data_IF_209095062294
#
_entry.id   IF_209095062294
#
_cell.length_a   1.000
_cell.length_b   1.000
_cell.length_c   1.000
_cell.angle_alpha   90.00
_cell.angle_beta   90.00
_cell.angle_gamma   90.00
#
_symmetry.space_group_name_H-M   'P 1'
#
loop_
_entity.id
_entity.type
_entity.pdbx_description
1 polymer ?
#
# COMPACT_ATOMS: atom_id res chain seq x y z
N UNK A 1 17.88 -9.16 -21.15
CA UNK A 1 19.27 -8.25 -20.97
C UNK A 1 20.27 -8.29 -20.65
N UNK A 2 21.06 -7.64 -21.27
CA UNK A 2 22.59 -7.59 -21.40
C UNK A 2 22.67 -7.13 -20.25
N UNK A 3 24.03 -7.88 -19.75
CA UNK A 3 24.72 -7.68 -18.51
C UNK A 3 24.91 -6.38 -18.26
N UNK A 4 24.32 -5.75 -16.88
CA UNK A 4 24.81 -4.37 -16.77
C UNK A 4 23.47 -3.40 -16.88
N UNK A 5 22.19 -3.57 -18.10
CA UNK A 5 21.52 -2.38 -17.95
C UNK A 5 20.30 -3.18 -17.56
N UNK A 6 20.33 -3.34 -15.65
CA UNK A 6 19.01 -3.33 -15.01
C UNK A 6 18.61 -2.14 -14.81
N UNK A 7 18.74 -0.74 -14.77
CA UNK A 7 18.05 0.46 -15.12
C UNK A 7 16.96 0.27 -16.19
N UNK A 8 17.06 0.12 -16.94
CA UNK A 8 16.22 0.01 -18.47
C UNK A 8 15.43 -1.32 -18.38
N UNK A 9 15.77 -2.59 -17.80
CA UNK A 9 14.91 -3.79 -17.50
C UNK A 9 13.38 -3.69 -16.59
N UNK A 10 13.94 -2.51 -15.65
CA UNK A 10 13.45 -2.07 -14.75
C UNK A 10 12.41 -0.98 -15.22
N UNK A 11 12.91 0.04 -15.99
CA UNK A 11 11.95 0.79 -16.13
C UNK A 11 11.11 0.18 -17.44
N UNK A 12 11.15 -0.51 -18.24
CA UNK A 12 10.43 -1.31 -19.32
C UNK A 12 9.21 -2.06 -18.44
N UNK A 13 9.78 -3.08 -17.57
CA UNK A 13 8.80 -4.02 -16.80
C UNK A 13 7.93 -2.67 -16.22
N UNK A 14 7.78 -1.49 -15.21
CA UNK A 14 7.48 -0.76 -15.19
C UNK A 14 6.86 0.17 -15.74
N UNK A 15 6.57 0.24 -16.75
CA UNK A 15 5.81 0.64 -18.18
C UNK A 15 4.61 0.13 -18.61
N UNK A 16 3.91 -0.08 -17.50
CA UNK A 16 2.51 -0.17 -17.95
C UNK A 16 1.73 0.42 -16.98
N UNK A 17 0.69 0.11 -17.31
CA UNK A 17 -0.72 0.46 -16.31
C UNK A 17 -0.93 -0.70 -15.83
N UNK A 18 -0.41 -1.94 -15.79
CA UNK A 18 -1.10 -2.63 -14.67
C UNK A 18 0.10 -3.36 -13.71
N UNK A 19 -0.23 -4.12 -13.16
CA UNK A 19 0.70 -4.37 -11.93
C UNK A 19 0.57 -5.51 -10.88
N UNK A 20 -0.28 -6.80 -11.42
CA UNK A 20 -0.42 -8.06 -11.68
C UNK A 20 0.41 -8.66 -10.25
N UNK A 21 1.48 -9.16 -11.67
CA UNK A 21 2.34 -10.14 -10.87
C UNK A 21 4.01 -10.08 -12.36
N UNK A 22 5.14 -10.30 -11.56
CA UNK A 22 6.12 -10.10 -11.93
C UNK A 22 7.44 -11.49 -11.83
N UNK A 23 8.10 -11.51 -12.63
CA UNK A 23 9.08 -12.30 -12.02
C UNK A 23 10.75 -11.83 -12.43
N UNK A 24 11.55 -12.41 -11.95
CA UNK A 24 13.24 -12.33 -11.90
C UNK A 24 14.05 -13.11 -11.92
N UNK A 25 14.51 -13.55 -13.08
CA UNK A 25 15.33 -14.50 -13.20
C UNK A 25 16.92 -13.96 -13.30
N UNK A 26 17.72 -14.82 -12.14
CA UNK A 26 18.91 -14.04 -12.38
C UNK A 26 19.52 -15.40 -11.46
N UNK A 27 21.34 -15.43 -11.61
CA UNK A 27 22.31 -16.38 -11.06
C UNK A 27 22.51 -15.85 -9.82
N UNK A 28 22.50 -14.16 -10.19
CA UNK A 28 22.74 -13.74 -8.66
C UNK A 28 21.41 -13.29 -7.87
N UNK A 29 21.57 -13.46 -6.86
CA UNK A 29 20.37 -13.90 -6.06
C UNK A 29 20.01 -12.65 -5.15
N UNK A 30 21.13 -11.99 -5.05
CA UNK A 30 21.25 -10.61 -4.06
C UNK A 30 20.35 -9.74 -5.85
N UNK A 31 21.28 -9.64 -6.46
CA UNK A 31 20.52 -9.09 -7.93
C UNK A 31 18.41 -8.99 -8.18
N UNK A 32 18.71 -10.27 -8.16
CA UNK A 32 17.47 -10.71 -8.33
C UNK A 32 16.15 -10.02 -7.22
N UNK A 33 16.80 -10.12 -5.87
CA UNK A 33 15.78 -9.74 -4.81
C UNK A 33 16.15 -7.65 -4.54
N UNK A 34 16.78 -7.49 -5.43
CA UNK A 34 16.96 -5.85 -5.14
C UNK A 34 16.06 -5.31 -6.61
N UNK A 35 16.20 -5.80 -8.02
CA UNK A 35 15.04 -5.78 -8.82
C UNK A 35 13.86 -5.74 -8.52
N UNK A 36 13.71 -7.25 -7.79
CA UNK A 36 12.20 -7.65 -7.73
C UNK A 36 11.21 -6.35 -6.56
N UNK A 37 11.96 -5.93 -5.62
CA UNK A 37 11.73 -4.88 -4.69
C UNK A 37 11.53 -3.26 -5.73
N UNK A 38 12.05 -3.41 -6.83
CA UNK A 38 11.59 -2.03 -7.86
C UNK A 38 10.77 -2.28 -8.72
N UNK A 39 10.30 -3.47 -9.02
CA UNK A 39 9.51 -3.96 -10.09
C UNK A 39 8.18 -3.29 -8.91
N UNK A 40 7.33 -2.50 -9.43
CA UNK A 40 5.74 -2.33 -9.30
C UNK A 40 4.44 -3.48 -9.85
N UNK A 41 4.46 -4.27 -8.74
CA UNK A 41 3.84 -5.60 -9.17
C UNK A 41 3.18 -5.81 -7.61
N UNK A 42 2.24 -6.27 -7.52
CA UNK A 42 1.55 -6.99 -6.25
C UNK A 42 2.08 -8.32 -5.61
N UNK A 43 2.83 -8.85 -7.20
CA UNK A 43 3.61 -10.25 -6.46
C UNK A 43 4.73 -10.24 -6.89
N UNK A 44 5.69 -10.68 -6.66
CA UNK A 44 7.12 -10.53 -7.68
C UNK A 44 7.85 -12.12 -7.30
N UNK A 45 7.92 -12.65 -8.20
CA UNK A 45 8.96 -14.16 -7.83
C UNK A 45 9.91 -13.75 -8.43
N UNK A 46 11.18 -14.01 -7.54
CA UNK A 46 12.49 -14.26 -7.54
C UNK A 46 13.08 -16.49 -8.35
N UNK A 47 13.61 -16.19 -9.43
CA UNK A 47 13.95 -17.44 -9.85
C UNK A 47 12.73 -18.62 -10.01
N UNK A 48 11.39 -18.42 -9.73
CA UNK A 48 10.64 -18.91 -9.86
C UNK A 48 9.56 -18.40 -10.61
N UNK A 49 8.47 -19.09 -10.92
CA UNK A 49 7.04 -18.42 -11.26
C UNK A 49 5.90 -19.47 -11.03
N UNK A 50 4.62 -18.33 -10.97
CA UNK A 50 3.14 -19.05 -10.43
C UNK A 50 3.10 -19.87 -8.82
N UNK A 51 3.84 -19.15 -8.19
CA UNK A 51 3.69 -20.08 -6.99
C UNK A 51 3.05 -19.21 -6.23
N UNK A 52 1.95 -19.25 -5.13
CA UNK A 52 1.56 -18.81 -4.47
C UNK A 52 0.50 -20.01 -3.10
N UNK A 53 0.73 -19.43 -2.33
CA UNK A 53 -0.17 -20.19 -0.84
C UNK A 53 -1.15 -19.30 -0.13
N UNK A 54 -2.11 -19.70 0.25
CA UNK A 54 -3.29 -19.41 0.86
C UNK A 54 -2.89 -18.09 1.84
N UNK A 55 -1.84 -18.72 2.42
CA UNK A 55 -0.92 -17.16 3.94
C UNK A 55 -1.06 -16.02 3.03
N UNK A 56 -0.42 -16.04 2.02
CA UNK A 56 -0.09 -15.26 0.77
C UNK A 56 -0.47 -13.84 0.46
N UNK A 57 -0.54 -12.74 0.47
CA UNK A 57 -1.85 -11.90 -0.04
C UNK A 57 -1.62 -11.74 -1.74
N UNK A 58 -2.76 -11.89 -2.38
CA UNK A 58 -2.35 -11.98 -3.64
C UNK A 58 -3.54 -10.88 -4.44
N UNK A 59 -3.21 -9.69 -5.08
CA UNK A 59 -3.74 -8.91 -5.52
C UNK A 59 -2.54 -7.84 -6.60
N UNK A 60 -3.13 -6.95 -7.33
CA UNK A 60 -2.42 -6.10 -8.38
C UNK A 60 -2.44 -4.65 -7.84
N UNK A 61 -1.59 -3.73 -8.81
CA UNK A 61 -1.36 -2.62 -8.82
C UNK A 61 -2.20 -1.97 -9.68
N UNK A 62 -2.83 -1.00 -9.62
CA UNK A 62 -2.81 -0.11 -11.14
C UNK A 62 -4.20 -0.61 -11.58
N UNK A 63 -3.82 -0.77 -12.99
CA UNK A 63 -5.57 -1.05 -13.64
C UNK A 63 -5.78 -2.44 -13.09
N UNK A 64 -4.75 -3.48 -12.48
CA UNK A 64 -4.61 -5.04 -12.07
C UNK A 64 -5.47 -4.81 -11.24
N UNK A 65 -6.33 -4.06 -10.48
CA UNK A 65 -7.30 -4.07 -9.29
C UNK A 65 -6.80 -3.32 -7.74
N UNK A 66 -7.97 -3.60 -7.01
CA UNK A 66 -7.72 -2.80 -5.84
C UNK A 66 -8.08 -4.18 -4.72
N UNK A 67 -7.69 -3.60 -3.40
CA UNK A 67 -7.65 -5.21 -2.60
C UNK A 67 -6.91 -5.94 -2.43
N UNK A 68 -6.60 -7.18 -1.84
CA UNK A 68 -5.92 -8.16 -1.68
C UNK A 68 -6.61 -9.32 -1.31
N UNK A 69 -6.82 -10.08 -2.03
CA UNK A 69 -7.06 -12.07 -1.60
C UNK A 69 -6.08 -12.81 -1.04
N UNK A 70 -6.49 -13.33 -0.30
CA UNK A 70 -5.91 -14.57 0.49
C UNK A 70 -4.64 -13.53 1.92
N UNK A 71 -3.81 -14.25 2.07
CA UNK A 71 -3.23 -13.87 3.80
C UNK A 71 -4.49 -13.30 4.59
N UNK A 72 -3.22 -12.30 5.49
CA UNK A 72 -3.90 -11.84 6.47
C UNK A 72 -5.01 -10.14 5.68
N UNK A 73 -4.43 -10.14 4.62
CA UNK A 73 -5.42 -8.70 4.02
C UNK A 73 -6.35 -8.91 3.22
N UNK A 74 -6.54 -10.44 2.80
CA UNK A 74 -8.30 -10.57 2.34
C UNK A 74 -8.95 -11.00 2.98
N UNK A 75 -8.58 -11.14 4.74
CA UNK A 75 -10.21 -10.93 5.79
C UNK A 75 -10.67 -9.70 5.69
N UNK A 76 -9.98 -8.39 5.19
CA UNK A 76 -9.86 -6.97 5.48
C UNK A 76 -10.93 -6.66 4.68
N UNK A 77 -11.39 -7.27 3.39
CA UNK A 77 -12.00 -7.01 2.59
C UNK A 77 -13.78 -7.44 2.78
N UNK A 78 -13.90 -8.32 4.34
CA UNK A 78 -15.01 -9.12 4.79
C UNK A 78 -15.70 -8.61 5.90
N UNK A 79 -14.23 -7.29 6.57
CA UNK A 79 -14.83 -6.67 7.38
C UNK A 79 -14.89 -5.49 7.91
N UNK A 80 -15.75 -4.88 8.47
CA UNK A 80 -16.06 -3.42 8.86
C UNK A 80 -15.55 -3.10 9.66
N UNK A 81 -15.00 -1.95 10.47
CA UNK A 81 -14.80 -1.03 11.10
C UNK A 81 -15.57 0.12 11.98
N UNK A 82 -15.93 -0.58 13.37
CA UNK A 82 -16.71 0.69 13.49
C UNK A 82 -15.81 1.33 14.90
N UNK A 83 -16.11 2.22 14.43
CA UNK A 83 -15.99 3.21 16.14
C UNK A 83 -16.89 3.51 16.88
N UNK A 84 -16.88 3.27 18.31
CA UNK A 84 -17.63 3.40 19.10
C UNK A 84 -16.93 4.55 19.99
N UNK A 85 -17.96 5.64 20.14
CA UNK A 85 -17.08 6.64 21.33
C UNK A 85 -18.56 6.78 22.54
N UNK A 86 -17.85 6.89 23.96
CA UNK A 86 -18.76 7.03 24.93
C UNK A 86 -17.88 7.77 25.74
N UNK A 87 -18.94 9.03 25.78
CA UNK A 87 -18.37 9.81 26.83
C UNK A 87 -19.07 9.58 28.35
N UNK A 88 -18.57 9.54 29.67
CA UNK A 88 -19.44 9.17 31.02
C UNK A 88 -19.71 10.34 31.45
N UNK A 89 -19.01 11.42 30.96
CA UNK A 89 -19.67 12.82 31.26
C UNK A 89 -20.11 13.78 30.51
N UNK A 90 -21.14 13.66 29.72
CA UNK A 90 -21.80 14.53 28.56
C UNK A 90 -21.41 15.77 28.73
N UNK A 91 -21.11 16.28 28.37
CA UNK A 91 -20.96 18.23 27.96
C UNK A 91 -21.26 18.55 26.29
N UNK A 92 -22.04 19.84 26.85
CA UNK A 92 -22.49 19.93 25.14
C UNK A 92 -21.40 20.97 24.41
N UNK A 93 -21.30 20.36 23.55
CA UNK A 93 -19.70 20.72 22.41
C UNK A 93 -20.52 21.64 21.78
N UNK A 94 -20.50 22.76 21.69
CA UNK A 94 -20.99 23.99 20.75
C UNK A 94 -20.00 24.06 19.59
N UNK A 95 -20.06 23.25 18.53
CA UNK A 95 -19.35 23.42 17.34
C UNK A 95 -19.27 24.40 16.54
N UNK A 96 -20.26 25.34 16.56
CA UNK A 96 -20.98 26.25 16.39
C UNK A 96 -20.24 27.64 16.67
N UNK A 97 -19.79 27.32 17.95
CA UNK A 97 -19.34 28.83 18.86
C UNK A 97 -17.79 29.16 18.32
N UNK A 98 -17.77 30.11 17.68
CA UNK A 98 -16.24 30.29 16.91
C UNK A 98 -16.00 30.53 18.04
N UNK A 99 -14.32 30.46 18.43
CA UNK A 99 -13.74 31.03 19.44
C UNK A 99 -13.38 32.55 19.73
N UNK A 100 -14.23 33.13 20.15
CA UNK A 100 -14.66 34.22 20.50
C UNK A 100 -13.44 34.67 20.90
N UNK A 101 -12.53 35.53 20.13
CA UNK A 101 -11.43 36.81 20.36
C UNK A 101 -11.51 37.13 21.89
N UNK A 102 -11.00 36.94 22.46
CA UNK A 102 -10.78 37.46 23.71
C UNK A 102 -10.13 38.93 23.15
N UNK A 103 -11.02 40.58 22.68
CA UNK A 103 -10.46 41.10 22.76
C UNK A 103 -10.13 41.74 24.13
N UNK A 104 -8.72 41.51 24.48
CA UNK A 104 -8.19 42.17 25.56
C UNK A 104 -8.01 43.77 25.59
N UNK A 105 -8.96 44.68 25.79
CA UNK A 105 -9.22 45.62 26.18
C UNK A 105 -8.36 46.24 27.49
N UNK A 106 -7.04 46.39 27.41
CA UNK A 106 -6.53 47.03 28.50
C UNK A 106 -6.80 48.19 28.90
N UNK A 107 -7.39 48.58 29.64
CA UNK A 107 -7.88 50.35 29.94
C UNK A 107 -6.23 50.44 30.81
N UNK A 108 -5.81 51.58 30.30
CA UNK A 108 -5.00 52.17 30.59
C UNK A 108 -5.56 52.93 32.32
#
# INVERSE_FOLDING_TARGET
>A
FPDGDEETAIMLANDTKYGLAGGVQSKDQARAERVARRLRHGTVWTNTYGLYTAQSEWGGYGMSGNGRELGSKGLDEYIEVKHIWSESKPAMMDWFKGQGKKHNTARM
#
